data_IF_522922332378
#
_entry.id   IF_522922332378
#
_cell.length_a   1.000
_cell.length_b   1.000
_cell.length_c   1.000
_cell.angle_alpha   90.00
_cell.angle_beta   90.00
_cell.angle_gamma   90.00
#
_symmetry.space_group_name_H-M   'P 1'
#
loop_
_entity.id
_entity.type
_entity.pdbx_description
1 polymer ?
#
# COMPACT_ATOMS: atom_id res chain seq x y z
N UNK A 1 4.57 -35.17 -2.37
CA UNK A 1 3.85 -35.54 -3.65
C UNK A 1 2.42 -36.41 -3.61
N UNK A 2 2.35 -37.51 -3.00
CA UNK A 2 1.86 -39.05 -3.23
C UNK A 2 0.13 -38.46 -2.38
N UNK A 3 0.37 -37.11 -1.44
CA UNK A 3 -1.01 -36.97 -0.98
C UNK A 3 -2.00 -35.79 -1.69
N UNK A 4 -1.48 -35.04 -2.77
CA UNK A 4 -1.84 -34.12 -3.58
C UNK A 4 -3.28 -34.12 -4.29
N UNK A 5 -3.48 -35.28 -4.61
CA UNK A 5 -4.88 -35.37 -5.32
C UNK A 5 -5.92 -35.79 -4.01
N UNK A 6 -5.39 -35.72 -2.79
CA UNK A 6 -6.49 -36.11 -1.66
C UNK A 6 -6.60 -34.50 -0.29
N UNK A 7 -5.60 -33.31 -0.94
CA UNK A 7 -5.39 -32.47 -0.12
C UNK A 7 -6.40 -31.03 -0.27
N UNK A 8 -7.02 -30.69 -0.51
CA UNK A 8 -7.87 -29.45 -0.46
C UNK A 8 -7.14 -28.35 0.20
N UNK A 9 -6.81 -27.72 -0.78
CA UNK A 9 -5.81 -26.32 -0.17
C UNK A 9 -6.13 -25.15 -0.23
N UNK A 10 -6.30 -24.81 1.06
CA UNK A 10 -7.24 -23.21 1.38
C UNK A 10 -5.40 -22.28 1.89
N UNK A 11 -5.45 -21.61 0.76
CA UNK A 11 -4.74 -19.96 1.34
C UNK A 11 -4.98 -18.98 1.54
N UNK A 12 -5.18 -18.15 3.26
CA UNK A 12 -5.41 -17.20 3.48
C UNK A 12 -4.26 -16.06 2.95
N UNK A 13 -4.81 -14.86 2.93
CA UNK A 13 -3.73 -13.79 2.10
C UNK A 13 -2.86 -14.35 1.10
N UNK A 14 -3.29 -14.65 0.03
CA UNK A 14 -2.65 -15.13 -0.46
C UNK A 14 -1.65 -13.42 -1.47
N UNK A 15 -2.00 -12.87 -1.11
CA UNK A 15 -1.13 -11.74 -1.70
C UNK A 15 0.11 -11.56 -1.62
N UNK A 16 0.69 -12.44 -0.18
CA UNK A 16 1.97 -12.64 0.57
C UNK A 16 2.82 -13.52 -0.70
N UNK A 17 2.35 -14.29 -2.04
CA UNK A 17 2.85 -14.79 -2.87
C UNK A 17 3.05 -13.85 -3.75
N UNK A 18 2.53 -12.81 -4.40
CA UNK A 18 3.28 -11.90 -5.04
C UNK A 18 4.43 -11.80 -5.76
N UNK A 19 5.23 -12.07 -4.81
CA UNK A 19 6.88 -11.83 -5.34
C UNK A 19 7.38 -13.30 -6.17
N UNK A 20 7.44 -13.22 -7.40
CA UNK A 20 7.12 -15.02 -7.93
C UNK A 20 8.88 -15.34 -7.53
N UNK A 21 9.64 -14.72 -7.20
CA UNK A 21 11.46 -14.84 -6.98
C UNK A 21 11.45 -15.28 -5.17
N UNK A 22 10.31 -15.28 -4.69
CA UNK A 22 10.89 -15.01 -3.00
C UNK A 22 10.70 -16.45 -2.44
N UNK A 23 11.24 -16.70 -1.83
CA UNK A 23 11.98 -18.01 -1.12
C UNK A 23 9.93 -18.78 -0.58
N UNK A 24 9.17 -18.00 -0.51
CA UNK A 24 7.81 -18.16 0.51
C UNK A 24 7.57 -18.29 -0.85
N UNK A 25 7.03 -18.18 -1.76
CA UNK A 25 7.01 -18.16 -3.07
C UNK A 25 7.01 -19.44 -3.77
N UNK A 26 7.89 -19.66 -4.19
CA UNK A 26 8.57 -20.73 -4.49
C UNK A 26 8.17 -22.12 -3.57
N UNK A 27 8.24 -22.09 -2.34
CA UNK A 27 8.07 -23.41 -1.22
C UNK A 27 6.64 -23.59 -1.13
N UNK A 28 5.82 -22.34 -1.39
CA UNK A 28 4.36 -22.86 -1.49
C UNK A 28 3.80 -23.45 -2.98
N UNK A 29 4.37 -22.80 -3.79
CA UNK A 29 4.47 -23.37 -5.79
C UNK A 29 4.78 -25.07 -5.18
N UNK A 30 6.18 -25.16 -4.92
CA UNK A 30 6.95 -26.23 -4.94
C UNK A 30 6.10 -27.85 -3.92
N UNK A 31 5.13 -26.95 -3.29
CA UNK A 31 4.20 -27.94 -2.45
C UNK A 31 2.76 -27.87 -2.70
N UNK A 32 2.29 -27.01 -3.35
CA UNK A 32 1.05 -27.19 -3.20
C UNK A 32 0.16 -26.68 -4.73
N UNK A 33 1.37 -26.35 -6.01
CA UNK A 33 0.83 -26.44 -7.33
C UNK A 33 0.06 -27.47 -7.72
N UNK A 34 0.38 -29.15 -7.34
CA UNK A 34 -0.49 -29.73 -7.97
C UNK A 34 -1.38 -30.23 -7.00
N UNK A 35 -2.12 -29.76 -6.11
CA UNK A 35 -3.35 -29.99 -5.62
C UNK A 35 -4.55 -29.80 -6.43
N UNK A 36 -4.97 -30.79 -6.88
CA UNK A 36 -6.31 -30.74 -7.12
C UNK A 36 -7.53 -29.63 -7.04
N UNK A 37 -7.76 -29.15 -5.88
CA UNK A 37 -8.73 -28.53 -5.32
C UNK A 37 -7.94 -27.56 -4.80
N UNK A 38 -8.20 -25.87 -5.15
CA UNK A 38 -7.28 -24.96 -4.48
C UNK A 38 -8.18 -23.34 -4.12
N UNK A 39 -8.09 -23.34 -3.24
CA UNK A 39 -9.24 -21.98 -3.02
C UNK A 39 -7.61 -21.00 -2.11
N UNK A 40 -7.97 -19.63 -2.68
CA UNK A 40 -6.70 -18.56 -2.72
C UNK A 40 -7.90 -17.44 -1.87
N UNK A 41 -7.64 -17.11 -0.89
CA UNK A 41 -8.45 -15.93 -0.28
C UNK A 41 -7.45 -14.81 0.37
N UNK A 42 -8.01 -13.23 -0.51
CA UNK A 42 -7.34 -12.29 0.20
C UNK A 42 -8.07 -11.07 0.13
N UNK A 43 -7.88 -9.96 1.05
CA UNK A 43 -8.73 -8.57 0.90
C UNK A 43 -7.88 -7.79 0.16
N UNK A 44 -6.54 -7.87 -0.93
CA UNK A 44 -6.00 -7.48 -1.36
C UNK A 44 -5.16 -8.43 -2.98
N UNK A 45 -6.15 -8.22 -3.70
CA UNK A 45 -5.60 -9.28 -4.65
C UNK A 45 -4.05 -8.64 -5.61
N UNK A 46 -3.84 -7.73 -5.41
CA UNK A 46 -2.29 -7.37 -6.09
C UNK A 46 -1.90 -5.97 -5.11
N UNK A 47 -1.09 -5.91 -4.71
CA UNK A 47 -0.15 -4.73 -4.02
C UNK A 47 0.36 -3.14 -4.44
N UNK A 48 0.84 -3.71 -6.04
CA UNK A 48 1.76 -2.69 -6.61
C UNK A 48 1.13 -3.00 -7.98
N UNK A 49 1.26 -3.90 -8.63
CA UNK A 49 1.12 -4.19 -10.16
C UNK A 49 -0.05 -5.50 -10.48
N UNK A 50 -0.14 -5.79 -11.43
CA UNK A 50 -0.95 -6.82 -11.82
C UNK A 50 -0.06 -8.43 -12.61
N UNK A 51 0.65 -7.63 -12.48
CA UNK A 51 2.13 -9.08 -12.55
C UNK A 51 1.82 -10.19 -11.36
N UNK A 52 1.79 -9.01 -10.28
CA UNK A 52 1.93 -9.71 -8.71
C UNK A 52 0.73 -11.33 -8.99
N UNK A 53 -0.10 -11.37 -10.11
CA UNK A 53 -1.06 -12.51 -9.91
C UNK A 53 -0.69 -13.78 -10.15
N UNK A 54 0.56 -13.56 -11.53
CA UNK A 54 1.08 -14.39 -11.58
C UNK A 54 1.54 -15.84 -10.91
N UNK A 55 2.20 -15.72 -9.71
CA UNK A 55 2.52 -17.15 -9.12
C UNK A 55 1.15 -17.15 -8.37
N UNK A 56 -0.07 -16.41 -8.62
CA UNK A 56 -1.49 -17.14 -7.88
C UNK A 56 -2.01 -17.69 -8.91
N UNK A 57 -1.79 -17.63 -10.28
CA UNK A 57 -2.32 -18.11 -11.21
C UNK A 57 -1.84 -19.04 -11.55
N UNK A 58 -0.26 -19.00 -11.23
CA UNK A 58 0.44 -20.30 -11.54
C UNK A 58 0.02 -21.46 -10.55
N UNK A 59 -0.10 -20.95 -8.82
CA UNK A 59 -0.91 -21.85 -8.01
C UNK A 59 -1.96 -22.66 -8.29
N UNK A 60 -3.13 -21.99 -9.18
CA UNK A 60 -4.20 -22.44 -9.19
C UNK A 60 -4.29 -23.05 -10.22
N UNK A 61 -3.35 -23.02 -11.52
CA UNK A 61 -3.66 -23.78 -12.76
C UNK A 61 -2.47 -24.59 -13.15
N UNK A 62 -1.09 -24.33 -12.24
CA UNK A 62 -0.41 -25.44 -12.97
C UNK A 62 0.37 -24.81 -13.82
N UNK A 63 0.61 -24.01 -14.63
CA UNK A 63 1.28 -23.91 -15.98
C UNK A 63 0.05 -24.66 -17.26
N UNK A 64 -1.17 -24.74 -16.70
CA UNK A 64 -2.05 -25.44 -17.85
C UNK A 64 -2.20 -23.94 -18.70
N UNK A 65 -2.96 -24.58 -19.74
CA UNK A 65 -2.88 -23.95 -20.75
C UNK A 65 -3.64 -22.74 -20.76
N UNK A 66 -4.87 -22.91 -19.82
CA UNK A 66 -5.73 -21.69 -19.42
C UNK A 66 -5.24 -20.82 -18.28
N UNK A 67 -4.09 -20.47 -18.18
CA UNK A 67 -3.59 -19.35 -17.85
C UNK A 67 -2.32 -18.92 -19.10
N UNK A 68 -1.47 -18.47 -18.56
CA UNK A 68 -0.67 -17.43 -19.10
C UNK A 68 -0.33 -17.78 -20.99
N UNK A 69 -0.80 -19.05 -21.46
CA UNK A 69 -0.59 -19.30 -22.95
C UNK A 69 -2.07 -18.83 -23.34
N UNK A 70 -2.74 -18.21 -22.50
CA UNK A 70 -4.09 -17.56 -23.27
C UNK A 70 -3.56 -17.03 -24.39
N UNK A 71 -2.71 -15.71 -23.81
CA UNK A 71 -2.36 -14.38 -24.81
C UNK A 71 -1.24 -14.98 -26.28
N UNK A 72 -1.98 -14.49 -27.21
CA UNK A 72 -1.46 -15.04 -28.88
C UNK A 72 -0.27 -13.72 -29.27
N UNK A 73 -0.05 -12.77 -28.11
CA UNK A 73 0.62 -11.77 -28.91
C UNK A 73 1.52 -11.46 -27.51
N UNK A 74 2.92 -11.39 -27.90
CA UNK A 74 3.77 -10.47 -26.56
C UNK A 74 4.53 -9.62 -26.92
N UNK A 75 4.27 -8.72 -26.12
CA UNK A 75 4.87 -7.16 -26.20
C UNK A 75 6.41 -7.49 -25.37
N UNK A 76 7.32 -6.82 -25.79
CA UNK A 76 8.67 -6.47 -25.17
C UNK A 76 9.38 -4.98 -25.64
N UNK A 77 10.28 -4.11 -24.83
CA UNK A 77 10.55 -2.96 -25.32
C UNK A 77 12.17 -3.25 -25.80
N UNK A 78 12.10 -2.79 -26.86
CA UNK A 78 13.59 -2.81 -27.45
C UNK A 78 14.62 -1.39 -26.67
N UNK A 79 15.36 -2.00 -26.30
CA UNK A 79 16.20 -1.04 -25.31
C UNK A 79 17.20 -0.05 -26.49
N UNK A 80 17.08 -0.41 -27.44
CA UNK A 80 18.14 0.18 -28.28
C UNK A 80 17.01 2.03 -28.83
N UNK A 81 15.95 1.25 -29.52
CA UNK A 81 14.93 1.70 -30.48
C UNK A 81 14.16 2.81 -29.36
N UNK A 82 13.95 2.33 -27.87
CA UNK A 82 12.81 2.64 -27.09
C UNK A 82 11.72 2.22 -27.21
N UNK A 83 11.49 1.41 -28.59
CA UNK A 83 9.99 0.82 -28.92
C UNK A 83 9.32 0.30 -28.14
N UNK A 84 8.29 -0.13 -28.55
CA UNK A 84 7.54 -1.37 -28.32
C UNK A 84 7.33 -2.59 -29.82
N UNK A 85 7.75 -3.87 -29.50
CA UNK A 85 8.12 -4.63 -30.47
C UNK A 85 6.81 -5.35 -29.75
N UNK A 86 6.30 -6.42 -30.69
CA UNK A 86 5.20 -7.13 -30.67
C UNK A 86 5.73 -8.52 -31.29
N UNK A 87 5.46 -10.14 -31.03
CA UNK A 87 6.06 -10.96 -31.46
C UNK A 87 4.72 -12.32 -31.19
N UNK A 88 4.51 -12.75 -31.69
CA UNK A 88 3.29 -14.47 -31.25
C UNK A 88 4.54 -14.87 -30.24
N UNK A 89 3.41 -15.31 -29.40
CA UNK A 89 3.47 -16.37 -28.49
C UNK A 89 4.16 -17.67 -28.74
N UNK A 90 5.48 -17.90 -28.58
CA UNK A 90 5.40 -19.28 -28.65
C UNK A 90 4.74 -20.67 -28.20
N UNK A 91 4.15 -20.45 -27.14
CA UNK A 91 3.72 -20.91 -25.74
C UNK A 91 1.92 -20.80 -26.03
N UNK A 92 1.88 -20.27 -26.79
CA UNK A 92 0.28 -19.95 -27.53
C UNK A 92 -0.82 -21.69 -27.58
N UNK A 93 -1.47 -21.73 -26.73
CA UNK A 93 -2.18 -23.09 -26.56
C UNK A 93 -1.29 -24.02 -26.21
N UNK A 94 -0.30 -24.02 -25.62
CA UNK A 94 0.45 -24.59 -24.48
C UNK A 94 0.62 -24.60 -23.43
N UNK A 95 0.95 -25.51 -22.68
CA UNK A 95 1.42 -25.81 -21.08
C UNK A 95 2.76 -24.64 -20.90
N UNK A 96 2.96 -24.39 -20.02
CA UNK A 96 4.36 -23.13 -19.48
C UNK A 96 4.93 -24.89 -19.24
N UNK A 97 6.40 -25.02 -19.55
CA UNK A 97 7.04 -26.01 -18.75
C UNK A 97 7.78 -25.38 -17.67
N UNK A 98 8.24 -24.15 -17.18
CA UNK A 98 8.84 -23.47 -16.45
C UNK A 98 8.29 -22.21 -15.51
N UNK A 99 8.44 -22.21 -14.19
CA UNK A 99 7.86 -21.30 -13.71
C UNK A 99 8.26 -20.53 -13.69
N UNK A 100 9.27 -19.64 -13.53
CA UNK A 100 9.91 -18.75 -14.32
C UNK A 100 9.53 -18.14 -15.68
N UNK A 101 9.34 -19.15 -16.79
CA UNK A 101 9.02 -18.44 -17.86
C UNK A 101 7.74 -18.08 -17.65
N UNK A 102 7.00 -18.93 -16.90
CA UNK A 102 5.60 -18.36 -16.74
C UNK A 102 5.37 -17.18 -16.34
N UNK A 103 5.94 -16.51 -15.34
CA UNK A 103 5.96 -15.23 -14.74
C UNK A 103 6.29 -14.06 -15.94
N UNK A 104 7.38 -14.87 -16.83
CA UNK A 104 8.20 -13.65 -17.60
C UNK A 104 6.81 -13.70 -19.03
N UNK A 105 6.04 -14.57 -19.10
CA UNK A 105 5.30 -14.78 -20.32
C UNK A 105 3.92 -13.83 -19.93
N UNK A 106 3.59 -14.12 -18.44
CA UNK A 106 2.89 -13.13 -17.99
C UNK A 106 3.14 -11.80 -18.34
N UNK A 107 4.35 -11.68 -17.28
CA UNK A 107 4.41 -9.79 -17.66
C UNK A 107 4.85 -9.46 -19.14
N UNK A 108 5.42 -10.31 -20.03
CA UNK A 108 5.23 -9.96 -21.25
C UNK A 108 3.93 -9.66 -21.83
N UNK A 109 3.15 -10.30 -21.88
CA UNK A 109 1.46 -10.22 -22.01
C UNK A 109 0.64 -8.81 -21.88
N UNK A 110 1.06 -8.73 -20.85
CA UNK A 110 0.27 -7.04 -19.82
C UNK A 110 0.83 -6.09 -19.69
N UNK A 111 2.36 -6.51 -18.91
CA UNK A 111 2.87 -5.52 -18.61
C UNK A 111 4.08 -5.54 -18.94
N UNK A 112 4.54 -5.47 -20.17
CA UNK A 112 5.95 -5.40 -20.32
C UNK A 112 6.49 -4.26 -19.69
N UNK A 113 8.29 -4.61 -19.99
CA UNK A 113 9.03 -3.54 -19.26
C UNK A 113 9.53 -2.95 -20.15
N UNK A 114 8.93 -1.35 -19.93
CA UNK A 114 9.31 -0.03 -20.58
C UNK A 114 10.51 0.54 -19.56
N UNK A 115 11.68 1.03 -20.69
CA UNK A 115 12.33 1.97 -20.05
C UNK A 115 12.08 3.42 -19.69
N UNK A 116 12.30 3.94 -18.55
CA UNK A 116 12.04 4.80 -18.05
C UNK A 116 13.43 5.86 -17.60
N UNK A 117 12.70 6.92 -17.34
CA UNK A 117 14.19 7.74 -16.78
C UNK A 117 14.76 7.03 -15.63
N UNK A 118 14.39 6.41 -14.69
CA UNK A 118 14.76 5.57 -13.72
C UNK A 118 15.69 4.06 -13.85
N UNK A 119 15.64 4.19 -15.62
CA UNK A 119 15.55 2.69 -16.08
C UNK A 119 14.93 2.06 -16.57
N UNK A 120 15.08 0.44 -16.50
CA UNK A 120 14.05 -0.61 -17.54
C UNK A 120 12.98 -0.80 -16.01
N UNK A 121 12.06 -0.52 -16.26
CA UNK A 121 10.78 -0.78 -15.67
C UNK A 121 9.62 -1.04 -15.74
N UNK A 122 8.65 -1.28 -15.08
CA UNK A 122 7.33 -2.06 -15.35
C UNK A 122 6.30 -0.79 -15.06
N UNK A 123 5.43 0.10 -15.86
CA UNK A 123 4.83 0.92 -16.14
C UNK A 123 3.33 0.21 -15.72
N UNK A 124 2.28 0.65 -14.52
CA UNK A 124 1.08 0.35 -14.78
C UNK A 124 0.04 0.76 -15.43
N UNK A 125 0.99 1.70 -15.94
CA UNK A 125 -0.46 2.66 -17.17
C UNK A 125 -1.07 1.79 -18.21
N UNK A 126 -0.28 0.84 -19.00
CA UNK A 126 -0.90 0.37 -20.23
C UNK A 126 -0.72 -1.27 -20.17
N UNK A 127 -1.75 -1.85 -19.82
CA UNK A 127 -2.59 -3.22 -19.75
C UNK A 127 -2.63 -3.98 -20.87
N UNK A 128 -1.92 -4.49 -21.40
CA UNK A 128 -2.05 -4.93 -23.05
C UNK A 128 -2.58 -6.38 -22.92
N UNK A 129 -3.42 -6.99 -24.01
CA UNK A 129 -3.96 -8.00 -24.07
C UNK A 129 -5.21 -8.00 -22.93
N UNK A 130 -5.86 -6.88 -22.83
CA UNK A 130 -7.09 -6.54 -21.67
C UNK A 130 -8.23 -7.66 -21.70
N UNK A 131 -8.65 -7.39 -22.62
CA UNK A 131 -9.62 -8.48 -22.82
C UNK A 131 -9.40 -10.04 -22.33
N UNK A 132 -8.51 -10.49 -22.41
CA UNK A 132 -8.04 -11.77 -22.27
C UNK A 132 -7.52 -11.90 -20.67
N UNK A 133 -7.08 -11.00 -20.55
CA UNK A 133 -7.34 -10.33 -18.86
C UNK A 133 -7.81 -10.66 -18.10
N UNK A 134 -8.93 -9.90 -18.64
CA UNK A 134 -10.23 -9.49 -18.24
C UNK A 134 -11.13 -11.31 -18.03
N UNK A 135 -11.22 -11.76 -19.50
CA UNK A 135 -11.85 -13.58 -19.02
C UNK A 135 -11.02 -13.78 -18.40
N UNK A 136 -9.34 -13.72 -18.00
CA UNK A 136 -8.86 -15.16 -17.01
C UNK A 136 -9.51 -14.46 -15.88
N UNK A 137 -8.91 -13.20 -15.17
CA UNK A 137 -9.53 -13.09 -13.98
C UNK A 137 -11.02 -13.30 -13.85
N UNK A 138 -11.95 -12.73 -14.55
CA UNK A 138 -13.61 -13.39 -14.46
C UNK A 138 -13.68 -14.79 -14.15
N UNK A 139 -12.93 -15.44 -14.95
CA UNK A 139 -13.29 -16.83 -14.88
C UNK A 139 -12.61 -17.64 -13.60
N UNK A 140 -11.93 -16.64 -13.01
CA UNK A 140 -10.86 -17.48 -11.66
C UNK A 140 -11.19 -16.89 -10.64
N UNK A 141 -11.12 -15.53 -10.64
CA UNK A 141 -11.34 -14.65 -9.07
C UNK A 141 -13.05 -13.86 -8.94
N UNK A 142 -13.61 -14.46 -7.89
CA UNK A 142 -14.80 -13.74 -7.46
C UNK A 142 -14.29 -12.79 -6.50
N UNK A 143 -14.75 -11.24 -6.67
CA UNK A 143 -14.40 -10.73 -5.61
C UNK A 143 -15.99 -9.98 -5.22
N UNK A 144 -16.40 -9.51 -4.33
CA UNK A 144 -16.95 -8.49 -3.42
C UNK A 144 -16.78 -7.56 -2.42
N UNK A 145 -17.16 -6.39 -2.89
CA UNK A 145 -16.27 -5.29 -1.64
C UNK A 145 -17.05 -5.32 -0.67
N UNK A 146 -17.00 -4.38 -0.08
CA UNK A 146 -17.80 -4.40 1.46
C UNK A 146 -19.35 -4.32 1.52
N UNK A 147 -19.48 -3.24 0.55
CA UNK A 147 -20.42 -2.50 0.34
C UNK A 147 -21.57 -3.40 -0.41
N UNK A 148 -20.75 -4.49 -0.85
CA UNK A 148 -21.56 -5.42 -2.20
C UNK A 148 -22.32 -6.36 -1.22
N UNK A 149 -21.26 -6.68 -0.53
CA UNK A 149 -21.75 -7.70 0.79
C UNK A 149 -22.82 -7.59 1.55
N UNK A 150 -22.55 -6.28 2.05
CA UNK A 150 -23.28 -5.32 3.20
C UNK A 150 -24.85 -4.42 3.14
N UNK A 151 -24.28 -4.10 1.93
CA UNK A 151 -25.57 -2.85 1.70
C UNK A 151 -25.21 -1.71 1.85
N UNK A 152 -23.82 -1.64 2.76
CA UNK A 152 -23.07 -0.37 3.51
C UNK A 152 -21.90 0.32 2.98
N UNK A 153 -22.06 1.42 2.79
CA UNK A 153 -20.70 2.20 2.48
C UNK A 153 -20.90 3.18 4.27
N UNK A 154 -19.57 2.43 4.72
CA UNK A 154 -19.37 2.73 6.09
C UNK A 154 -17.90 3.58 6.19
N UNK A 155 -17.44 3.97 5.39
CA UNK A 155 -16.47 4.73 5.53
C UNK A 155 -16.27 5.80 5.27
N UNK A 156 -15.95 7.18 6.43
CA UNK A 156 -15.65 7.64 5.59
C UNK A 156 -14.23 8.73 5.98
N UNK A 157 -13.70 9.20 4.77
CA UNK A 157 -12.48 9.43 4.65
C UNK A 157 -12.26 11.15 4.81
N UNK A 158 -11.52 11.56 5.76
CA UNK A 158 -11.05 12.74 6.44
C UNK A 158 -9.74 13.28 6.20
N UNK A 159 -9.45 14.29 5.52
CA UNK A 159 -8.62 14.83 5.12
C UNK A 159 -8.15 15.83 6.19
N UNK A 160 -7.35 16.58 6.74
CA UNK A 160 -7.03 17.10 8.16
C UNK A 160 -5.62 18.28 7.83
N UNK A 161 -6.11 19.19 6.90
CA UNK A 161 -5.06 19.71 6.28
C UNK A 161 -4.26 21.13 7.52
N UNK A 162 -2.58 20.34 7.24
CA UNK A 162 -1.95 20.96 8.65
C UNK A 162 -1.17 22.12 8.05
N UNK A 163 -0.43 23.62 8.00
CA UNK A 163 0.20 24.55 8.02
C UNK A 163 1.34 23.89 8.21
N UNK A 164 2.73 24.31 7.80
CA UNK A 164 4.08 23.70 8.76
C UNK A 164 4.24 25.31 9.90
N UNK A 165 4.57 24.88 10.96
CA UNK A 165 5.39 26.32 11.15
C UNK A 165 7.02 26.25 10.80
N UNK A 166 7.58 27.71 11.53
CA UNK A 166 8.73 27.85 10.68
C UNK A 166 9.53 26.34 11.02
N UNK A 167 9.56 26.39 12.26
CA UNK A 167 10.65 25.03 12.60
C UNK A 167 10.65 23.85 12.18
N UNK A 168 9.12 23.60 11.92
CA UNK A 168 8.75 22.56 11.31
C UNK A 168 8.91 22.28 9.90
N UNK A 169 9.14 23.66 9.27
CA UNK A 169 9.35 23.89 7.86
C UNK A 169 10.74 23.48 7.72
N UNK A 170 11.35 23.75 8.96
CA UNK A 170 12.82 24.15 8.62
C UNK A 170 13.75 22.61 8.85
N UNK A 171 13.42 21.95 9.16
CA UNK A 171 13.74 20.19 9.87
C UNK A 171 13.09 19.43 8.68
N UNK A 172 12.17 20.09 8.10
CA UNK A 172 11.24 19.04 6.81
C UNK A 172 12.35 19.34 5.74
N UNK A 173 13.06 20.96 4.92
CA UNK A 173 13.52 21.39 4.09
C UNK A 173 15.41 20.96 4.58
N UNK A 174 15.77 20.53 5.59
CA UNK A 174 16.96 19.96 5.45
C UNK A 174 17.27 18.57 5.12
N UNK A 175 15.82 17.50 5.66
CA UNK A 175 15.71 16.04 4.72
C UNK A 175 15.33 16.39 3.68
N UNK A 176 14.61 17.35 2.66
CA UNK A 176 14.18 17.85 1.55
C UNK A 176 15.48 18.22 0.59
N UNK A 177 16.15 18.70 0.80
CA UNK A 177 17.57 19.12 0.03
C UNK A 177 18.62 18.10 0.36
N UNK A 178 19.00 17.35 0.81
CA UNK A 178 19.61 15.67 1.14
C UNK A 178 18.97 15.44 -0.06
N UNK A 179 17.52 14.85 -0.03
CA UNK A 179 16.92 14.51 -1.19
C UNK A 179 17.21 14.75 -2.65
N UNK A 180 17.22 16.00 -3.24
CA UNK A 180 16.92 16.30 -3.81
C UNK A 180 18.87 16.18 -4.17
N UNK A 181 20.07 16.29 -3.60
CA UNK A 181 21.41 16.51 -3.41
C UNK A 181 21.16 14.21 -3.81
N UNK A 182 21.17 13.72 -3.46
CA UNK A 182 21.15 12.47 -4.01
C UNK A 182 20.41 12.52 -5.23
N UNK A 183 19.15 12.61 -5.61
CA UNK A 183 18.36 12.87 -7.50
C UNK A 183 19.39 12.82 -8.01
N UNK A 184 20.16 14.05 -7.97
CA UNK A 184 20.94 14.82 -8.87
C UNK A 184 21.93 13.59 -9.01
N UNK A 185 22.49 13.05 -8.19
CA UNK A 185 24.27 11.87 -8.15
C UNK A 185 22.83 10.70 -8.96
N UNK A 186 22.01 10.16 -8.77
CA UNK A 186 21.23 9.35 -9.30
C UNK A 186 20.93 9.39 -10.62
N UNK A 187 20.19 10.67 -11.52
CA UNK A 187 20.27 11.04 -12.73
C UNK A 187 22.38 11.31 -13.11
N UNK A 188 23.08 11.38 -12.79
CA UNK A 188 24.64 11.74 -12.72
C UNK A 188 25.29 9.95 -13.00
N UNK A 189 24.89 8.93 -12.31
CA UNK A 189 25.35 7.74 -11.84
C UNK A 189 25.15 7.01 -13.17
N UNK A 190 25.77 5.61 -12.86
CA UNK A 190 25.28 4.61 -14.14
C UNK A 190 25.41 3.61 -13.05
N UNK A 191 25.10 2.26 -13.14
CA UNK A 191 25.48 1.00 -13.17
C UNK A 191 25.09 0.71 -11.37
N UNK A 192 26.16 -0.05 -10.41
CA UNK A 192 25.91 -0.15 -9.25
C UNK A 192 26.25 1.37 -8.43
N UNK A 193 26.67 2.36 -8.38
CA UNK A 193 26.66 3.67 -7.99
C UNK A 193 25.09 4.24 -8.35
N UNK A 194 24.47 3.87 -9.58
CA UNK A 194 22.72 4.29 -9.62
C UNK A 194 22.37 3.05 -8.45
N UNK A 195 22.34 2.20 -8.40
CA UNK A 195 21.74 1.34 -7.80
C UNK A 195 21.44 1.86 -6.24
N UNK A 196 22.65 2.29 -5.65
CA UNK A 196 23.03 2.92 -4.45
C UNK A 196 22.34 4.19 -4.06
N UNK A 197 22.37 4.98 -5.06
CA UNK A 197 21.95 6.45 -4.61
C UNK A 197 20.35 6.18 -5.06
N UNK A 198 19.58 5.14 -5.94
CA UNK A 198 18.42 4.95 -5.65
C UNK A 198 17.93 4.50 -4.11
N UNK A 199 18.85 3.34 -3.75
CA UNK A 199 18.40 2.98 -2.11
C UNK A 199 18.33 4.32 -1.41
N UNK A 200 19.12 4.98 -1.24
CA UNK A 200 19.31 6.46 -0.57
C UNK A 200 18.13 7.08 -0.90
N UNK A 201 17.77 7.25 -2.21
CA UNK A 201 16.10 7.84 -2.39
C UNK A 201 15.30 7.44 -1.71
N UNK A 202 15.04 5.95 -1.85
CA UNK A 202 14.04 5.62 -0.83
C UNK A 202 14.16 5.72 0.37
N UNK A 203 15.33 5.87 1.08
CA UNK A 203 15.57 6.36 2.37
C UNK A 203 15.37 7.50 2.80
N UNK A 204 15.64 8.36 1.69
CA UNK A 204 15.20 9.93 2.19
C UNK A 204 13.33 9.73 2.11
N UNK A 205 12.99 9.32 1.46
CA UNK A 205 11.68 9.61 1.45
C UNK A 205 10.88 8.71 2.53
N UNK A 206 11.19 7.45 2.94
CA UNK A 206 10.86 7.26 4.29
C UNK A 206 11.17 8.11 5.11
N UNK A 207 11.98 9.08 5.00
CA UNK A 207 12.64 9.64 6.23
C UNK A 207 11.89 11.21 6.28
N UNK A 208 11.53 11.48 4.86
CA UNK A 208 10.52 12.32 4.52
C UNK A 208 9.06 12.68 4.99
N UNK A 209 8.46 11.10 4.88
CA UNK A 209 7.41 10.89 5.51
C UNK A 209 7.67 10.80 7.03
N UNK A 210 8.46 10.22 7.71
CA UNK A 210 8.38 10.20 8.95
C UNK A 210 8.80 11.22 9.64
N UNK A 211 8.86 12.33 9.24
CA UNK A 211 9.09 13.75 9.40
C UNK A 211 8.11 14.38 9.36
N UNK A 212 7.34 14.15 8.53
CA UNK A 212 6.04 14.75 8.40
C UNK A 212 5.14 14.41 9.01
N UNK A 213 5.53 13.14 9.59
CA UNK A 213 4.28 12.64 10.88
C UNK A 213 4.91 13.07 12.21
N UNK A 214 6.30 13.05 12.35
CA UNK A 214 6.59 13.61 14.15
C UNK A 214 7.92 14.33 13.41
N UNK A 215 7.35 15.89 13.57
CA UNK A 215 9.17 16.36 13.19
C UNK A 215 9.83 16.77 14.07
N UNK A 216 10.21 16.43 15.32
CA UNK A 216 10.58 16.31 16.55
C UNK A 216 10.75 14.58 16.90
N UNK A 217 11.16 13.99 16.10
CA UNK A 217 11.70 12.69 16.26
C UNK A 217 13.26 13.24 15.58
N UNK A 218 13.25 14.40 14.77
CA UNK A 218 14.66 14.91 14.71
C UNK A 218 15.54 15.40 15.57
N UNK A 219 16.63 15.58 16.09
CA UNK A 219 17.82 15.87 16.71
C UNK A 219 17.60 17.61 16.48
N UNK A 220 17.20 17.61 15.31
CA UNK A 220 17.47 19.57 14.97
C UNK A 220 16.18 20.18 15.44
N UNK A 221 15.36 19.70 15.43
CA UNK A 221 14.17 20.12 16.37
C UNK A 221 14.10 20.86 17.35
N UNK A 222 14.26 22.23 17.37
CA UNK A 222 14.26 22.70 18.24
C UNK A 222 12.81 23.49 18.83
N UNK A 223 12.03 22.88 18.36
CA UNK A 223 10.16 23.72 18.32
C UNK A 223 9.24 22.91 19.65
N UNK A 224 8.48 23.24 20.11
CA UNK A 224 7.36 23.33 20.43
C UNK A 224 6.74 21.87 20.49
N UNK A 225 5.17 21.51 21.03
CA UNK A 225 5.21 20.38 20.51
C UNK A 225 4.73 20.58 18.71
N UNK A 226 4.93 19.01 18.03
CA UNK A 226 4.43 19.62 16.47
C UNK A 226 3.05 20.31 16.61
N UNK A 227 2.89 21.11 15.79
CA UNK A 227 1.71 21.03 15.11
C UNK A 227 0.07 20.34 14.82
N UNK A 228 0.71 19.47 13.92
CA UNK A 228 0.27 17.91 13.79
C UNK A 228 0.08 16.76 14.60
N UNK A 229 0.68 16.69 15.77
CA UNK A 229 0.73 16.08 17.23
C UNK A 229 -0.53 16.80 17.87
N UNK A 230 0.11 18.10 18.15
CA UNK A 230 -1.44 19.40 18.40
C UNK A 230 -3.22 18.85 17.90
N UNK A 231 -2.90 18.55 16.90
CA UNK A 231 -4.16 18.70 15.77
C UNK A 231 -4.77 17.53 16.35
N UNK A 232 -3.75 16.24 16.22
CA UNK A 232 -4.62 14.98 17.00
C UNK A 232 -4.87 15.13 18.28
N UNK A 233 -4.21 15.46 19.28
CA UNK A 233 -4.71 16.28 20.97
C UNK A 233 -5.87 16.73 20.37
N UNK A 234 -6.19 17.81 19.46
CA UNK A 234 -7.36 18.55 19.89
C UNK A 234 -8.45 17.65 19.14
N UNK A 235 -8.51 16.63 18.09
CA UNK A 235 -9.30 16.00 17.52
C UNK A 235 -10.00 14.74 18.62
N UNK A 236 -8.89 14.47 19.46
CA UNK A 236 -9.22 13.73 20.58
C UNK A 236 -9.62 14.18 21.49
N UNK A 237 -9.73 15.43 22.40
CA UNK A 237 -10.26 16.28 22.93
C UNK A 237 -11.62 16.73 22.41
N UNK A 238 -12.07 16.67 20.74
CA UNK A 238 -13.34 16.94 20.48
C UNK A 238 -13.97 15.52 20.87
N UNK A 239 -13.94 14.13 21.37
CA UNK A 239 -14.32 12.60 21.02
C UNK A 239 -13.98 12.71 22.50
N UNK A 240 -14.38 13.20 23.77
CA UNK A 240 -13.95 12.83 24.99
C UNK A 240 -14.63 11.32 25.45
N UNK A 241 -15.52 11.42 25.17
CA UNK A 241 -16.61 9.61 25.24
C UNK A 241 -16.25 8.27 24.50
N UNK A 242 -15.09 8.98 23.40
CA UNK A 242 -15.30 7.71 22.41
C UNK A 242 -13.99 7.05 22.47
N UNK A 243 -13.85 5.91 21.88
CA UNK A 243 -12.69 5.05 21.98
C UNK A 243 -12.27 5.78 20.44
N UNK A 244 -10.84 6.14 19.86
CA UNK A 244 -10.04 6.45 19.22
C UNK A 244 -8.96 5.51 19.08
N UNK A 245 -8.38 5.10 17.93
CA UNK A 245 -7.60 4.43 17.31
C UNK A 245 -6.36 5.51 16.31
N UNK A 246 -5.29 5.55 17.16
CA UNK A 246 -4.12 6.02 16.48
C UNK A 246 -3.18 4.95 15.06
N UNK A 247 -2.95 5.31 14.55
CA UNK A 247 -1.69 3.97 13.47
C UNK A 247 -0.80 4.83 12.90
N UNK A 248 0.40 4.75 13.41
CA UNK A 248 1.31 4.87 13.22
C UNK A 248 2.53 4.20 12.14
N UNK A 249 3.10 4.08 11.46
CA UNK A 249 4.15 3.66 10.64
C UNK A 249 5.34 2.92 11.53
N UNK A 250 5.92 3.82 11.99
CA UNK A 250 7.43 3.64 12.72
C UNK A 250 7.17 3.91 14.24
N UNK A 251 8.12 2.99 14.79
CA UNK A 251 7.79 3.02 16.41
C UNK A 251 8.53 4.06 17.11
N UNK A 252 9.29 4.73 16.49
CA UNK A 252 9.97 6.11 16.70
C UNK A 252 8.88 7.32 16.88
N UNK A 253 7.72 6.95 15.96
CA UNK A 253 6.83 8.09 15.94
C UNK A 253 5.55 8.34 16.90
N UNK A 254 5.74 6.45 17.75
CA UNK A 254 5.24 6.69 18.55
C UNK A 254 5.31 7.56 19.92
N UNK A 255 6.47 7.71 20.26
CA UNK A 255 7.15 8.01 21.27
C UNK A 255 6.37 9.59 21.71
N UNK A 256 6.82 10.89 20.87
CA UNK A 256 5.87 11.93 20.28
C UNK A 256 4.19 11.98 20.91
N UNK A 257 3.60 11.28 19.99
CA UNK A 257 2.18 11.18 19.82
C UNK A 257 2.21 10.46 21.85
N UNK A 258 2.57 9.80 21.67
CA UNK A 258 2.60 9.62 23.58
C UNK A 258 2.67 10.28 24.12
N UNK A 259 3.45 11.08 24.18
CA UNK A 259 4.17 12.32 24.90
C UNK A 259 3.09 13.33 25.14
N UNK A 260 3.12 13.73 23.75
CA UNK A 260 1.79 14.38 23.48
C UNK A 260 0.52 14.26 24.00
N UNK A 261 -0.26 13.26 24.09
CA UNK A 261 -1.32 12.57 24.36
C UNK A 261 -1.35 12.56 26.03
N UNK A 262 -0.01 12.24 26.93
CA UNK A 262 0.11 12.25 28.25
C UNK A 262 0.25 13.48 29.09
N UNK A 263 0.56 14.57 28.15
CA UNK A 263 0.35 15.92 28.47
C UNK A 263 -0.94 16.56 28.57
N UNK A 264 -1.84 16.57 27.39
CA UNK A 264 -2.57 17.10 26.78
C UNK A 264 -3.78 16.87 27.94
N UNK A 265 -3.86 15.47 27.36
CA UNK A 265 -5.21 14.64 27.68
C UNK A 265 -4.93 13.33 29.01
N UNK A 266 -4.39 13.96 30.36
CA UNK A 266 -3.77 12.97 31.28
C UNK A 266 -4.63 12.25 31.72
N UNK A 267 -5.70 12.43 31.96
CA UNK A 267 -6.92 11.65 32.29
C UNK A 267 -7.80 10.27 31.28
N UNK A 268 -7.37 10.95 29.81
CA UNK A 268 -7.80 9.76 28.95
C UNK A 268 -6.85 8.14 29.11
N UNK A 269 -7.46 6.87 29.33
CA UNK A 269 -6.25 5.90 29.55
C UNK A 269 -5.79 5.56 27.82
N UNK A 270 -4.29 5.47 28.03
CA UNK A 270 -3.81 5.70 26.69
C UNK A 270 -3.33 4.10 26.83
N UNK A 271 -3.20 3.29 25.64
CA UNK A 271 -2.75 2.12 25.34
C UNK A 271 -1.77 2.14 24.10
N UNK A 272 -0.29 1.79 24.32
CA UNK A 272 0.68 2.01 23.48
C UNK A 272 0.86 0.54 22.90
N UNK A 273 0.78 0.19 21.63
CA UNK A 273 1.04 -1.14 21.03
C UNK A 273 2.21 -0.84 20.08
N UNK A 274 3.08 -2.02 20.01
CA UNK A 274 4.04 -2.66 19.16
C UNK A 274 3.95 -3.64 19.12
N UNK A 275 4.42 -3.67 17.57
CA UNK A 275 4.94 -5.53 17.58
C UNK A 275 5.72 -6.03 18.27
N UNK A 276 6.54 -5.82 18.56
CA UNK A 276 8.17 -6.82 19.97
C UNK A 276 7.03 -6.56 20.90
N UNK A 277 6.37 -5.94 21.89
CA UNK A 277 5.63 -6.15 22.93
C UNK A 277 4.26 -6.80 23.00
N UNK A 278 3.86 -7.19 22.58
CA UNK A 278 2.23 -7.83 22.68
C UNK A 278 2.25 -9.27 22.02
N UNK A 279 2.21 -10.40 22.68
CA UNK A 279 1.34 -11.83 22.29
C UNK A 279 0.02 -11.50 21.64
N UNK A 280 -0.22 -12.50 21.32
CA UNK A 280 -1.91 -12.61 20.50
C UNK A 280 -2.74 -12.63 21.79
N UNK A 281 -2.45 -13.34 23.10
CA UNK A 281 -3.20 -13.30 23.86
C UNK A 281 -3.07 -11.79 24.96
N UNK A 282 -2.07 -11.31 25.10
CA UNK A 282 -2.46 -9.74 25.49
C UNK A 282 -2.72 -8.95 24.33
N UNK A 283 -3.27 -9.54 23.14
CA UNK A 283 -3.79 -8.22 22.10
C UNK A 283 -5.56 -8.39 22.27
N UNK A 284 -5.45 -9.86 22.55
CA UNK A 284 -6.98 -9.93 22.89
C UNK A 284 -7.31 -9.19 24.46
N UNK A 285 -6.92 -9.68 25.27
CA UNK A 285 -7.22 -8.72 26.67
C UNK A 285 -7.14 -7.43 26.50
N UNK A 286 -6.63 -6.78 25.76
CA UNK A 286 -6.06 -5.21 25.43
C UNK A 286 -7.44 -4.99 24.82
N UNK A 287 -8.33 -5.80 23.76
CA UNK A 287 -9.16 -5.80 23.25
C UNK A 287 -10.29 -5.17 24.14
N UNK A 288 -10.95 -6.00 25.19
CA UNK A 288 -11.15 -6.25 25.81
C UNK A 288 -11.37 -5.30 26.72
N UNK A 289 -10.05 -4.97 27.44
CA UNK A 289 -10.24 -3.89 28.61
C UNK A 289 -10.36 -2.55 27.76
N UNK A 290 -9.53 -2.19 25.96
CA UNK A 290 -10.16 -1.23 25.11
C UNK A 290 -11.95 -0.70 24.89
N UNK A 291 -12.70 -1.88 25.03
CA UNK A 291 -13.91 -2.14 24.64
C UNK A 291 -14.48 -1.58 25.96
N UNK A 292 -14.08 -2.06 26.94
CA UNK A 292 -14.37 -1.79 28.40
C UNK A 292 -14.59 0.00 28.61
N UNK A 293 -13.23 1.10 28.49
CA UNK A 293 -12.55 2.01 28.70
C UNK A 293 -13.74 2.96 27.93
N UNK A 294 -14.46 3.02 27.03
CA UNK A 294 -15.47 3.54 26.99
C UNK A 294 -14.90 4.85 25.90
N UNK A 295 -13.71 5.96 26.45
CA UNK A 295 -12.70 6.67 26.08
C UNK A 295 -11.23 6.54 25.82
N UNK A 296 -10.93 5.09 25.74
CA UNK A 296 -9.84 4.90 25.65
C UNK A 296 -8.78 5.08 24.24
N UNK A 297 -7.58 5.79 24.05
CA UNK A 297 -6.84 5.69 23.21
C UNK A 297 -5.84 4.19 22.78
N UNK A 298 -5.90 4.37 21.56
CA UNK A 298 -5.24 2.88 21.08
C UNK A 298 -4.54 3.89 20.48
N UNK A 299 -2.87 3.58 20.84
CA UNK A 299 -2.16 4.28 20.31
C UNK A 299 -0.68 3.03 19.61
N UNK A 300 -0.52 2.95 17.82
CA UNK A 300 -0.25 1.48 17.80
C UNK A 300 0.36 1.36 16.35
N UNK A 301 1.41 0.85 16.12
CA UNK A 301 1.67 0.86 14.67
C UNK A 301 1.02 -0.10 13.74
N UNK A 302 0.65 0.05 12.62
CA UNK A 302 -0.08 -0.39 11.90
C UNK A 302 0.02 -1.90 11.35
N UNK A 303 1.16 -2.22 11.79
CA UNK A 303 2.00 -3.51 11.15
C UNK A 303 1.49 -4.40 12.89
N UNK A 304 1.26 -3.85 14.07
CA UNK A 304 1.10 -4.40 15.13
C UNK A 304 -0.46 -4.45 15.23
N UNK A 305 -0.97 -4.62 15.06
CA UNK A 305 -2.33 -5.11 15.14
C UNK A 305 -2.46 -6.40 14.23
N UNK A 306 -2.60 -7.73 14.09
CA UNK A 306 -2.36 -8.95 13.75
C UNK A 306 -3.67 -8.61 13.02
N UNK A 307 -4.10 -9.79 12.03
CA UNK A 307 -5.48 -10.32 11.33
C UNK A 307 -6.52 -11.01 11.42
N UNK A 308 -5.74 -11.65 13.57
CA UNK A 308 -6.61 -11.91 14.16
C UNK A 308 -7.60 -11.77 15.20
N UNK A 309 -7.08 -10.23 15.49
CA UNK A 309 -8.02 -9.60 16.55
C UNK A 309 -8.90 -8.15 15.54
N UNK A 310 -10.04 -8.38 15.76
CA UNK A 310 -11.24 -6.96 15.66
C UNK A 310 -11.55 -5.74 16.77
N UNK A 311 -11.34 -4.85 15.71
CA UNK A 311 -11.61 -3.31 16.90
C UNK A 311 -12.72 -2.51 16.21
N UNK A 312 -14.05 -3.61 15.87
CA UNK A 312 -15.12 -2.70 15.25
C UNK A 312 -15.61 -1.84 15.80
N UNK A 313 -15.79 -1.90 17.35
CA UNK A 313 -16.32 -1.19 18.24
C UNK A 313 -15.60 0.90 18.04
N UNK A 314 -14.22 0.81 17.57
CA UNK A 314 -13.87 1.88 17.16
C UNK A 314 -14.32 2.72 15.82
N UNK A 315 -14.58 3.68 15.91
CA UNK A 315 -15.50 4.61 15.15
C UNK A 315 -14.83 5.51 14.22
N UNK A 316 -13.38 6.15 15.12
CA UNK A 316 -12.64 7.32 14.86
C UNK A 316 -11.43 6.58 14.81
N UNK A 317 -10.45 6.71 13.67
CA UNK A 317 -9.68 6.41 13.05
C UNK A 317 -8.44 7.35 12.60
N UNK A 318 -7.36 7.69 13.44
CA UNK A 318 -6.64 9.15 12.99
C UNK A 318 -5.32 8.01 12.71
N UNK A 319 -4.37 8.74 11.15
CA UNK A 319 -3.63 7.79 10.59
C UNK A 319 -2.83 9.12 10.31
N UNK A 320 -1.83 9.29 11.26
CA UNK A 320 -0.91 10.48 10.92
C UNK A 320 0.49 9.80 10.49
N UNK A 321 0.66 9.19 9.82
CA UNK A 321 2.04 9.08 9.41
C UNK A 321 1.29 7.97 8.48
N UNK A 322 1.57 7.89 6.84
CA UNK A 322 1.28 7.77 5.72
C UNK A 322 2.41 6.90 5.00
N UNK A 323 1.74 5.90 4.42
CA UNK A 323 3.04 4.75 3.39
C UNK A 323 2.78 4.89 2.46
N UNK A 324 3.67 5.00 1.35
CA UNK A 324 3.94 4.56 -0.41
C UNK A 324 2.70 3.28 -0.70
N UNK A 325 3.19 2.43 0.60
CA UNK A 325 2.22 0.98 0.10
C UNK A 325 0.94 1.01 0.91
N UNK A 326 -0.10 1.21 0.33
CA UNK A 326 -1.59 1.47 0.75
C UNK A 326 -2.36 0.24 1.11
N UNK A 327 -1.32 -1.04 1.07
CA UNK A 327 -2.04 -2.06 1.47
C UNK A 327 -1.61 -2.49 2.86
N UNK A 328 -0.52 -2.11 3.33
CA UNK A 328 -0.49 -2.02 4.89
C UNK A 328 -1.43 -1.39 5.38
N UNK A 329 -1.33 0.12 4.89
CA UNK A 329 -2.36 1.00 5.92
C UNK A 329 -3.85 0.23 5.30
N UNK A 330 -3.58 0.15 4.68
CA UNK A 330 -5.58 -0.68 4.28
C UNK A 330 -5.77 -1.85 5.22
N UNK A 331 -4.51 -3.01 5.43
CA UNK A 331 -4.97 -3.80 6.44
C UNK A 331 -5.01 -3.29 8.06
N UNK A 332 -4.35 -2.34 7.99
CA UNK A 332 -4.68 -1.80 9.51
C UNK A 332 -6.30 -0.65 9.86
N UNK A 333 -7.02 -0.05 8.96
CA UNK A 333 -7.91 0.41 9.23
C UNK A 333 -9.09 -0.49 8.58
N UNK A 334 -9.41 -1.54 7.95
CA UNK A 334 -9.73 -2.90 8.07
C UNK A 334 -10.29 -3.74 8.81
N UNK A 335 -8.97 -3.26 10.09
CA UNK A 335 -9.55 -4.21 11.41
C UNK A 335 -10.73 -3.33 11.81
N UNK A 336 -10.78 -2.78 11.64
CA UNK A 336 -12.04 -2.08 12.37
C UNK A 336 -13.33 -1.91 11.37
N UNK A 337 -13.30 -1.37 10.28
CA UNK A 337 -14.24 -2.27 9.10
C UNK A 337 -14.81 -3.75 9.39
N UNK A 338 -15.65 -3.96 9.88
CA UNK A 338 -15.91 -5.37 9.70
C UNK A 338 -17.52 -5.57 9.07
N UNK A 339 -17.87 -6.46 8.79
CA UNK A 339 -19.30 -7.32 8.74
C UNK A 339 -19.83 -7.16 9.79
N UNK A 340 -19.67 -7.40 10.46
CA UNK A 340 -20.58 -7.30 12.10
C UNK A 340 -20.32 -5.21 12.15
N UNK A 341 -19.85 -4.53 11.58
CA UNK A 341 -20.05 -2.94 11.75
C UNK A 341 -21.14 -2.42 11.42
N UNK A 342 -21.69 -1.61 12.40
CA UNK A 342 -23.07 -1.22 12.19
C UNK A 342 -23.00 0.16 11.57
N UNK A 343 -21.93 0.65 12.66
CA UNK A 343 -21.86 2.58 12.62
C UNK A 343 -20.65 2.84 11.70
N UNK A 344 -20.62 3.70 11.29
CA UNK A 344 -19.52 4.60 10.03
C UNK A 344 -18.25 4.81 11.23
N UNK A 345 -17.22 4.21 9.68
CA UNK A 345 -15.97 4.76 10.18
C UNK A 345 -14.99 5.73 9.98
N UNK A 346 -15.23 6.54 10.40
CA UNK A 346 -14.25 7.95 10.28
C UNK A 346 -12.96 7.90 10.33
N UNK A 347 -12.08 8.11 9.33
CA UNK A 347 -10.64 7.54 8.72
C UNK A 347 -10.13 9.49 8.73
N UNK A 348 -9.50 9.64 9.58
CA UNK A 348 -8.43 10.97 9.50
C UNK A 348 -7.19 11.06 9.29
N UNK A 349 -6.54 11.79 8.52
CA UNK A 349 -5.67 12.11 7.73
C UNK A 349 -5.35 13.74 8.22
N UNK A 350 -4.54 13.75 8.89
CA UNK A 350 -3.47 14.32 9.36
C UNK A 350 -2.69 15.08 8.44
N UNK A 351 -2.30 15.97 7.44
CA UNK A 351 -1.43 16.23 5.91
C UNK A 351 -0.84 17.72 6.40
N UNK A 352 0.29 17.67 6.33
CA UNK A 352 1.32 18.52 6.17
C UNK A 352 0.90 19.35 4.79
N UNK A 353 0.73 20.61 4.48
CA UNK A 353 0.39 21.09 3.61
C UNK A 353 1.50 21.35 2.62
N UNK A 354 1.72 21.39 1.18
CA UNK A 354 3.12 21.31 1.04
C UNK A 354 4.36 20.32 1.40
N UNK A 355 3.64 19.30 1.41
CA UNK A 355 4.48 18.39 1.77
C UNK A 355 4.53 16.78 0.87
N UNK A 356 5.28 15.87 1.20
CA UNK A 356 5.31 14.63 0.32
C UNK A 356 4.16 13.94 0.63
N UNK A 357 3.26 14.45 1.71
CA UNK A 357 1.95 13.67 2.23
C UNK A 357 1.20 13.89 0.93
N UNK A 358 1.04 15.08 0.82
CA UNK A 358 -0.22 15.54 0.00
C UNK A 358 -0.30 14.83 -1.33
N UNK A 359 1.15 14.64 -1.95
CA UNK A 359 1.05 14.10 -3.20
C UNK A 359 0.41 12.27 -2.92
N UNK A 360 1.19 11.79 -2.36
CA UNK A 360 0.80 10.34 -1.83
C UNK A 360 -0.40 10.20 -1.00
N UNK A 361 -1.43 10.99 -0.67
CA UNK A 361 -2.31 11.27 -0.43
C UNK A 361 -3.79 10.91 -1.68
N UNK A 362 -3.16 11.66 -2.51
CA UNK A 362 -3.82 11.75 -3.66
C UNK A 362 -3.69 9.81 -4.44
N UNK A 363 -3.01 10.21 -4.34
CA UNK A 363 -2.27 8.47 -5.06
C UNK A 363 -2.74 7.56 -4.43
N UNK A 364 -3.02 7.66 -3.07
CA UNK A 364 -3.76 6.51 -2.27
C UNK A 364 -4.98 6.25 -2.49
N UNK A 365 -5.44 7.74 -2.71
CA UNK A 365 -7.11 8.27 -2.88
C UNK A 365 -7.14 7.00 -4.39
N UNK A 366 -6.51 7.61 -5.45
CA UNK A 366 -6.38 6.78 -6.64
C UNK A 366 -6.39 5.48 -6.41
N UNK A 367 -5.46 4.66 -6.04
CA UNK A 367 -5.22 3.35 -5.94
C UNK A 367 -6.44 3.08 -5.46
N UNK A 368 -7.18 3.30 -4.41
CA UNK A 368 -8.36 2.74 -3.40
C UNK A 368 -9.53 2.66 -4.50
N UNK A 369 -9.96 3.83 -5.12
CA UNK A 369 -10.77 3.76 -6.66
C UNK A 369 -10.51 3.36 -7.71
N UNK A 370 -8.80 2.93 -7.72
CA UNK A 370 -9.02 2.03 -9.34
C UNK A 370 -9.36 0.27 -8.37
N UNK A 371 -8.83 0.00 -7.54
CA UNK A 371 -9.42 -1.29 -7.07
C UNK A 371 -10.46 -1.34 -6.83
N UNK A 372 -11.33 -0.38 -5.91
CA UNK A 372 -12.41 -0.33 -6.52
C UNK A 372 -13.26 -1.01 -7.60
N UNK A 373 -12.33 -0.46 -8.44
CA UNK A 373 -13.09 -0.08 -9.95
C UNK A 373 -12.57 -1.18 -10.98
N UNK A 374 -11.40 -2.11 -10.54
CA UNK A 374 -11.00 -3.07 -11.21
C UNK A 374 -11.68 -4.59 -10.28
N UNK A 375 -12.68 -3.68 -9.12
CA UNK A 375 -13.34 -5.26 -8.83
C UNK A 375 -14.61 -5.31 -9.01
N UNK A 376 -15.29 -4.73 -10.13
CA UNK A 376 -16.45 -5.27 -10.52
C UNK A 376 -17.60 -4.04 -11.64
N UNK A 377 -17.03 -3.01 -12.87
CA UNK A 377 -17.85 -2.76 -13.30
C UNK A 377 -16.31 -2.59 -14.65
N UNK A 378 -17.49 -2.76 -16.31
CA UNK A 378 -17.15 -2.51 -16.97
C UNK A 378 -16.42 -0.79 -17.58
N UNK A 379 -15.10 -0.36 -17.40
CA UNK A 379 -14.96 0.72 -17.54
C UNK A 379 -13.79 0.68 -18.15
N UNK A 380 -13.47 1.57 -18.80
CA UNK A 380 -12.68 2.09 -19.66
C UNK A 380 -11.21 2.29 -19.08
N UNK A 381 -10.16 1.69 -18.70
CA UNK A 381 -9.24 2.12 -18.02
C UNK A 381 -8.38 3.84 -18.53
N UNK A 382 -8.78 4.06 -19.81
CA UNK A 382 -8.19 4.78 -20.47
C UNK A 382 -8.93 5.73 -19.88
N UNK A 383 -10.11 6.21 -19.49
CA UNK A 383 -10.50 6.99 -19.05
C UNK A 383 -10.69 6.99 -17.61
N UNK A 384 -9.81 5.89 -17.06
CA UNK A 384 -9.74 6.45 -15.08
C UNK A 384 -8.67 6.96 -15.07
N UNK A 385 -7.80 6.41 -15.92
CA UNK A 385 -6.13 7.24 -15.85
C UNK A 385 -6.31 8.58 -16.67
N UNK A 386 -6.91 9.22 -17.54
CA UNK A 386 -7.03 10.49 -17.94
C UNK A 386 -7.94 11.13 -16.96
N UNK A 387 -8.91 10.75 -16.09
CA UNK A 387 -10.15 11.07 -15.17
C UNK A 387 -8.75 11.40 -13.69
N UNK A 388 -7.63 10.63 -13.41
CA UNK A 388 -7.35 10.83 -11.97
C UNK A 388 -5.97 11.17 -12.35
N UNK A 389 -5.36 11.54 -13.42
CA UNK A 389 -3.69 12.46 -13.56
C UNK A 389 -2.70 11.32 -12.91
N UNK A 390 -3.08 9.92 -12.60
CA UNK A 390 -2.10 9.02 -11.94
C UNK A 390 -1.15 8.75 -12.92
N UNK A 391 0.04 9.50 -12.50
CA UNK A 391 0.99 8.77 -13.44
C UNK A 391 1.62 7.71 -12.26
N UNK A 392 1.62 6.28 -12.40
CA UNK A 392 2.32 5.36 -11.45
C UNK A 392 3.58 5.41 -11.46
N UNK A 393 4.41 6.01 -11.79
CA UNK A 393 6.01 5.96 -11.42
C UNK A 393 5.69 6.70 -9.51
N UNK A 394 6.02 5.62 -9.08
CA UNK A 394 6.24 6.69 -7.70
C UNK A 394 6.55 7.76 -7.26
N UNK A 395 8.21 7.46 -7.53
CA UNK A 395 9.03 8.73 -7.67
C UNK A 395 8.70 9.77 -8.69
N UNK A 396 7.90 9.83 -9.68
CA UNK A 396 7.70 10.79 -10.26
C UNK A 396 6.61 11.80 -9.53
N UNK A 397 5.91 10.52 -9.21
CA UNK A 397 4.45 11.69 -8.35
C UNK A 397 5.14 12.04 -7.30
N UNK A 398 5.48 11.43 -6.85
CA UNK A 398 6.13 11.73 -5.21
C UNK A 398 7.12 13.07 -5.42
N UNK A 399 7.44 13.22 -6.84
CA UNK A 399 8.17 14.68 -7.22
C UNK A 399 7.95 15.30 -8.15
N UNK A 400 6.44 15.20 -8.59
CA UNK A 400 5.95 16.62 -9.29
C UNK A 400 5.78 17.70 -8.43
N UNK A 401 6.14 18.86 -8.87
CA UNK A 401 6.32 20.04 -8.21
C UNK A 401 5.21 21.06 -9.27
N UNK A 402 4.56 21.55 -8.02
CA UNK A 402 3.39 22.33 -7.99
C UNK A 402 4.12 23.50 -8.00
N UNK A 403 4.01 24.55 -8.64
CA UNK A 403 4.28 26.28 -8.69
C UNK A 403 3.05 26.70 -7.89
N UNK A 404 2.89 27.38 -6.48
CA UNK A 404 2.06 28.11 -6.42
C UNK A 404 1.87 29.28 -7.28
N UNK A 405 0.62 30.19 -7.17
CA UNK A 405 0.46 31.51 -7.92
C UNK A 405 1.33 32.36 -7.54
N UNK A 406 2.57 32.57 -6.29
CA UNK A 406 3.49 33.04 -6.08
C UNK A 406 4.70 32.46 -6.69
N UNK A 407 5.04 31.73 -7.78
CA UNK A 407 6.04 30.70 -8.10
C UNK A 407 6.99 30.10 -7.15
N UNK A 408 6.62 30.03 -5.84
CA UNK A 408 7.01 29.20 -5.06
C UNK A 408 7.03 27.50 -5.51
N UNK A 409 7.99 26.70 -5.44
CA UNK A 409 7.91 24.99 -5.58
C UNK A 409 7.27 24.72 -4.34
N UNK A 410 6.10 24.19 -4.48
CA UNK A 410 5.47 22.92 -3.70
C UNK A 410 5.60 21.57 -3.87
N UNK A 411 6.06 20.51 -3.40
CA UNK A 411 6.05 19.18 -3.99
C UNK A 411 5.09 18.59 -3.67
#
# INVERSE_FOLDING_TARGET
KQLGYKIQFIFDESDNISNPSSKQTLSVLSCFRRCKYKLLTTGTSTRNNISEFAPQLELLYNNSINMISWCRTLYSYDKRSADMEHKENPYYGMPIPAYKKGYRLFANSHLPEKITVFGVGQRNQDIYNADELDRLLGKTVITRTFEEVTGKDIRRIHQMPIPFLPEEREVYNIVLKEFYRIQREYYSSTGNSRKDALMRLIQQITLLLRISAAPDCMKEYEGETPLKEMAVVEALARWPEEVVAIGVRHTAVLDPYAAAIREYLPERPLFVVTGSTVTFAKRRALREVLRGSRNGILLCTQQSLPSSVNFEFVNKIIIPEMHYNNAGMSQFYMRFVRYTSTEKKDLYFPIYIGSLESNLMQMVLAKEKLTMFMKGQDADMDEIYAKFGVDYDLLSTLMTRETDDEGHLRI
#
